data_IF_921947044791
#
_entry.id   IF_921947044791
#
_cell.length_a   1.000
_cell.length_b   1.000
_cell.length_c   1.000
_cell.angle_alpha   90.00
_cell.angle_beta   90.00
_cell.angle_gamma   90.00
#
_symmetry.space_group_name_H-M   'P 1'
#
loop_
_entity.id
_entity.type
_entity.pdbx_description
1 polymer ?
#
# COMPACT_ATOMS: atom_id res chain seq x y z
N UNK A 1 -4.20 -28.71 1.13
CA UNK A 1 -5.28 -28.63 0.19
C UNK A 1 -4.63 -27.10 -0.95
N UNK A 2 -3.15 -27.11 -0.39
CA UNK A 2 -2.00 -26.24 -1.05
C UNK A 2 -2.84 -24.79 -1.29
N UNK A 3 -3.58 -24.28 -0.51
CA UNK A 3 -4.10 -23.15 -0.68
C UNK A 3 -3.32 -21.97 0.56
N UNK A 4 -3.20 -20.68 0.18
CA UNK A 4 -2.68 -20.08 1.54
C UNK A 4 -3.93 -18.55 1.05
N UNK A 5 -3.95 -17.69 2.12
CA UNK A 5 -4.47 -16.76 2.82
C UNK A 5 -3.41 -15.61 2.23
N UNK A 6 -4.09 -15.01 1.45
CA UNK A 6 -3.21 -13.90 1.13
C UNK A 6 -2.86 -12.71 1.97
N UNK A 7 -1.75 -12.34 2.27
CA UNK A 7 -0.87 -10.72 3.20
C UNK A 7 -0.93 -9.24 2.35
N UNK A 8 -1.59 -9.35 1.21
CA UNK A 8 -2.05 -8.52 0.42
C UNK A 8 -2.71 -8.75 -0.59
N UNK A 9 -3.52 -7.83 -1.59
CA UNK A 9 -4.23 -7.90 -2.98
C UNK A 9 -2.82 -7.43 -3.86
N UNK A 10 -2.01 -6.99 -3.78
CA UNK A 10 -0.82 -7.10 -4.69
C UNK A 10 -0.53 -8.96 -5.12
N UNK A 11 -0.51 -9.67 -4.21
CA UNK A 11 -0.24 -11.00 -5.00
C UNK A 11 -1.45 -12.02 -6.07
N UNK A 12 -2.87 -11.77 -5.69
CA UNK A 12 -3.34 -12.17 -6.52
C UNK A 12 -3.58 -11.02 -7.71
N UNK A 13 -3.78 -10.01 -7.55
CA UNK A 13 -3.45 -8.97 -8.67
C UNK A 13 -2.55 -9.13 -9.60
N UNK A 14 -1.15 -9.41 -9.08
CA UNK A 14 0.11 -9.85 -10.24
C UNK A 14 -0.18 -11.23 -10.93
N UNK A 15 -0.68 -12.15 -10.00
CA UNK A 15 -0.87 -13.31 -10.44
C UNK A 15 -2.09 -13.50 -11.35
N UNK A 16 -2.92 -12.84 -11.78
CA UNK A 16 -3.95 -12.55 -12.63
C UNK A 16 -3.56 -12.59 -14.00
N UNK A 17 -2.29 -11.90 -14.16
CA UNK A 17 -1.57 -12.22 -15.22
C UNK A 17 -1.14 -13.14 -15.91
N UNK A 18 -0.64 -14.47 -14.84
CA UNK A 18 0.46 -15.39 -15.15
C UNK A 18 0.40 -15.94 -16.22
N UNK A 19 1.74 -15.80 -17.09
CA UNK A 19 1.85 -16.39 -18.53
C UNK A 19 0.84 -15.82 -19.39
N UNK A 20 0.61 -14.50 -19.11
CA UNK A 20 -0.07 -13.68 -20.64
C UNK A 20 0.80 -13.21 -20.57
N UNK A 21 0.87 -13.06 -21.88
CA UNK A 21 1.14 -11.67 -22.99
C UNK A 21 0.52 -10.75 -23.80
N UNK A 22 0.32 -9.68 -22.88
CA UNK A 22 0.23 -8.26 -22.62
C UNK A 22 0.19 -7.81 -23.90
N UNK A 23 -0.54 -6.74 -24.63
CA UNK A 23 -0.37 -5.87 -25.61
C UNK A 23 0.02 -4.88 -25.03
N UNK A 24 1.26 -3.77 -25.88
CA UNK A 24 2.15 -2.74 -25.30
C UNK A 24 0.61 -1.68 -25.03
N UNK A 25 -0.02 -1.64 -25.99
CA UNK A 25 -1.20 -0.68 -26.01
C UNK A 25 -2.11 -0.91 -24.86
N UNK A 26 -1.95 -1.55 -23.80
CA UNK A 26 -2.76 -1.99 -22.49
C UNK A 26 -1.87 -1.36 -21.58
N UNK A 27 -0.86 -0.84 -21.55
CA UNK A 27 0.27 -0.69 -20.75
C UNK A 27 0.15 0.68 -20.45
N UNK A 28 0.45 1.62 -19.56
CA UNK A 28 0.78 0.86 -18.15
C UNK A 28 -0.98 0.28 -17.44
N UNK A 29 -1.37 -0.77 -16.75
CA UNK A 29 -2.35 -1.22 -16.56
C UNK A 29 -2.25 -0.99 -14.89
N UNK A 30 -3.34 -0.63 -14.53
CA UNK A 30 -3.35 -0.03 -13.02
C UNK A 30 -4.62 -0.22 -12.09
N UNK A 31 -4.08 -1.02 -11.34
CA UNK A 31 -5.21 -1.21 -10.16
C UNK A 31 -5.31 -1.18 -8.72
N UNK A 32 -6.37 -0.98 -8.14
CA UNK A 32 -6.78 -0.65 -7.10
C UNK A 32 -7.34 -1.88 -6.32
N UNK A 33 -6.74 -2.92 -5.93
CA UNK A 33 -6.90 -3.76 -5.08
C UNK A 33 -7.47 -4.16 -3.40
N UNK A 34 -8.58 -4.02 -3.32
CA UNK A 34 -9.43 -4.17 -1.96
C UNK A 34 -8.96 -5.68 -1.81
N UNK A 35 -8.77 -5.89 -0.42
CA UNK A 35 -8.76 -7.20 0.82
C UNK A 35 -8.68 -7.36 1.51
N UNK A 36 -9.11 -8.39 2.52
CA UNK A 36 -9.10 -8.90 3.87
C UNK A 36 -7.72 -9.42 3.62
N UNK A 37 -6.35 -9.30 4.74
CA UNK A 37 -4.97 -9.58 4.13
C UNK A 37 -4.50 -10.41 5.69
N UNK A 38 -4.24 -11.13 5.74
CA UNK A 38 -3.92 -12.07 6.46
C UNK A 38 -2.64 -12.18 6.76
N UNK A 39 -1.78 -12.17 8.25
CA UNK A 39 -0.53 -12.36 8.18
C UNK A 39 -0.18 -12.71 9.81
N UNK A 40 0.54 -13.63 10.06
CA UNK A 40 1.05 -14.57 11.22
C UNK A 40 1.54 -13.87 12.02
N UNK A 41 2.48 -12.98 11.44
CA UNK A 41 3.25 -12.13 12.40
C UNK A 41 4.22 -12.93 13.39
N UNK A 42 4.79 -13.70 12.67
CA UNK A 42 6.01 -14.53 13.16
C UNK A 42 6.96 -13.78 13.24
N UNK A 43 7.59 -13.84 14.46
CA UNK A 43 8.87 -13.14 14.76
C UNK A 43 8.65 -11.73 15.40
N UNK A 44 7.56 -11.36 15.77
CA UNK A 44 6.97 -9.82 16.18
C UNK A 44 6.33 -10.78 18.06
N UNK A 45 7.03 -11.30 18.67
CA UNK A 45 7.23 -11.53 19.92
C UNK A 45 7.49 -10.53 21.08
N UNK A 46 6.42 -10.29 21.84
CA UNK A 46 6.99 -9.06 22.47
C UNK A 46 6.43 -8.08 22.01
N UNK A 47 6.34 -7.67 20.58
CA UNK A 47 6.01 -6.05 19.94
C UNK A 47 4.73 -5.98 19.51
N UNK A 48 4.21 -4.86 19.85
CA UNK A 48 3.25 -4.07 19.34
C UNK A 48 1.76 -4.95 19.39
N UNK A 49 2.04 -5.76 20.66
CA UNK A 49 1.54 -7.17 20.84
C UNK A 49 -0.39 -6.23 21.05
N UNK A 50 -0.62 -5.33 21.59
CA UNK A 50 -1.92 -4.40 21.81
C UNK A 50 -2.24 -3.40 21.07
N UNK A 51 -3.45 -3.14 20.66
CA UNK A 51 -3.86 -2.45 20.34
C UNK A 51 -4.11 -2.84 18.65
N UNK A 52 -3.91 -1.62 17.67
CA UNK A 52 -3.82 -1.66 16.06
C UNK A 52 -3.02 -1.05 15.34
N UNK A 53 -1.91 -1.70 16.08
CA UNK A 53 -0.37 -1.28 14.90
C UNK A 53 -0.16 -2.74 14.05
N UNK A 54 -0.29 -3.61 14.83
CA UNK A 54 0.20 -5.17 14.58
C UNK A 54 -0.92 -5.85 14.86
N UNK A 55 -2.12 -6.54 14.16
CA UNK A 55 -2.41 -7.82 13.98
C UNK A 55 -3.10 -9.17 12.61
N UNK A 56 -3.48 -9.81 12.90
CA UNK A 56 -3.51 -10.89 12.02
C UNK A 56 -4.54 -10.80 11.07
N UNK A 57 -5.34 -9.85 10.78
CA UNK A 57 -6.41 -9.87 9.99
C UNK A 57 -6.70 -7.93 10.04
N UNK A 58 -6.78 -7.59 8.65
CA UNK A 58 -6.77 -6.50 8.44
C UNK A 58 -7.23 -5.92 7.04
N UNK A 59 -7.71 -4.94 6.68
CA UNK A 59 -8.17 -4.80 5.18
C UNK A 59 -8.06 -3.58 4.35
N UNK A 60 -7.18 -3.64 3.19
CA UNK A 60 -5.76 -2.67 2.62
C UNK A 60 -6.79 -2.37 1.25
N UNK A 61 -6.61 -1.25 0.48
CA UNK A 61 -6.56 -1.00 -0.72
C UNK A 61 -5.37 -0.88 -1.17
N UNK A 62 -5.16 -1.83 -2.25
CA UNK A 62 -3.50 -1.78 -2.89
C UNK A 62 -3.26 -0.96 -4.41
N UNK A 63 -2.69 -0.16 -4.48
CA UNK A 63 -2.37 0.36 -5.96
C UNK A 63 -1.14 -1.01 -6.30
N UNK A 64 -1.54 -1.64 -7.66
CA UNK A 64 -0.71 -2.38 -8.26
C UNK A 64 -0.57 -1.49 -9.65
N UNK A 65 0.55 -1.49 -9.95
CA UNK A 65 0.89 -1.27 -11.40
C UNK A 65 1.73 -2.68 -12.04
N UNK A 66 1.48 -2.79 -13.48
CA UNK A 66 2.10 -3.35 -14.53
C UNK A 66 2.46 -2.72 -15.56
N UNK A 67 3.98 -2.08 -15.90
CA UNK A 67 3.94 -1.33 -17.50
C UNK A 67 5.06 -2.09 -17.96
N UNK A 68 5.77 -0.92 -19.26
CA UNK A 68 6.35 -1.34 -20.01
C UNK A 68 8.25 -1.63 -19.21
N UNK A 69 8.78 -2.71 -19.82
CA UNK A 69 10.48 -2.65 -19.02
C UNK A 69 10.70 -1.35 -19.52
N UNK A 70 10.48 -0.66 -19.06
CA UNK A 70 11.20 1.19 -18.86
C UNK A 70 11.74 1.26 -17.70
N UNK A 71 12.76 1.67 -17.37
CA UNK A 71 13.14 2.64 -15.97
C UNK A 71 12.66 4.25 -15.86
N UNK A 72 12.71 4.66 -16.40
CA UNK A 72 12.35 5.87 -16.59
C UNK A 72 10.39 5.94 -16.35
N UNK A 73 9.54 4.96 -17.19
CA UNK A 73 8.32 4.49 -17.02
C UNK A 73 8.18 4.10 -15.71
N UNK A 74 8.39 3.00 -15.14
CA UNK A 74 9.01 2.81 -13.84
C UNK A 74 9.08 3.70 -12.46
N UNK A 75 9.94 4.74 -12.80
CA UNK A 75 10.88 5.43 -11.97
C UNK A 75 9.04 6.42 -11.98
N UNK A 76 8.51 6.99 -13.16
CA UNK A 76 7.23 7.67 -12.74
C UNK A 76 6.18 7.22 -12.42
N UNK A 77 6.10 5.90 -12.71
CA UNK A 77 4.73 5.14 -11.91
C UNK A 77 4.76 4.92 -10.33
N UNK A 78 6.60 4.86 -10.04
CA UNK A 78 6.53 4.94 -8.55
C UNK A 78 6.17 6.22 -7.61
N UNK A 79 6.92 7.40 -8.32
CA UNK A 79 6.28 8.71 -8.05
C UNK A 79 4.94 9.00 -8.06
N UNK A 80 4.06 8.47 -8.73
CA UNK A 80 2.37 8.38 -9.47
C UNK A 80 1.76 7.84 -8.19
N UNK A 81 1.99 6.20 -7.66
CA UNK A 81 1.67 5.73 -6.83
C UNK A 81 1.99 6.64 -4.84
N UNK A 82 2.94 6.65 -4.87
CA UNK A 82 3.69 7.39 -3.65
C UNK A 82 3.16 9.02 -3.99
N UNK A 83 2.64 9.64 -4.61
CA UNK A 83 1.94 10.74 -4.61
C UNK A 83 0.49 10.59 -4.22
N UNK A 84 -0.04 9.34 -4.89
CA UNK A 84 -2.06 9.51 -4.87
C UNK A 84 -1.92 8.86 -2.91
N UNK A 85 -0.69 8.31 -2.48
CA UNK A 85 -0.71 7.52 -1.18
C UNK A 85 -0.80 9.09 -0.43
N UNK A 86 0.44 10.14 -0.74
CA UNK A 86 0.58 11.47 -0.12
C UNK A 86 -0.83 12.22 -0.29
N UNK A 87 -1.82 12.30 -1.01
CA UNK A 87 -2.99 12.83 -1.20
C UNK A 87 -4.09 12.50 -0.42
N UNK A 88 -3.77 10.61 -0.14
CA UNK A 88 -4.74 10.65 1.02
C UNK A 88 -4.39 10.83 2.35
N UNK A 89 -2.98 10.72 2.98
CA UNK A 89 -2.86 11.15 4.18
C UNK A 89 -2.88 12.85 3.99
N UNK A 90 -2.72 13.65 3.57
CA UNK A 90 -3.08 15.11 3.21
C UNK A 90 -4.81 15.64 3.65
N UNK A 91 -5.34 14.74 3.22
CA UNK A 91 -6.80 14.89 2.44
C UNK A 91 -7.47 14.39 4.21
N UNK A 92 -7.06 13.22 4.84
CA UNK A 92 -6.73 13.14 6.30
C UNK A 92 -6.14 14.14 6.99
N UNK A 93 -5.75 15.39 6.75
CA UNK A 93 -5.08 15.95 7.95
C UNK A 93 -3.86 15.50 8.05
N UNK A 94 -3.27 14.71 8.40
CA UNK A 94 -2.07 13.66 8.86
C UNK A 94 -1.09 13.75 8.90
N UNK A 95 -0.17 14.42 9.81
CA UNK A 95 1.57 14.51 9.84
C UNK A 95 2.11 13.43 9.33
N UNK A 96 2.60 13.53 8.56
CA UNK A 96 3.63 12.29 8.13
C UNK A 96 4.56 12.67 7.33
N UNK A 97 5.50 12.01 7.10
CA UNK A 97 7.16 11.79 6.03
C UNK A 97 7.32 10.64 5.39
N UNK A 98 8.12 11.18 4.19
CA UNK A 98 8.26 10.47 2.88
C UNK A 98 9.79 9.12 3.69
N UNK A 99 10.12 8.49 3.93
CA UNK A 99 11.43 7.92 3.66
C UNK A 99 11.74 6.86 2.63
N UNK A 100 12.68 7.45 2.12
CA UNK A 100 13.44 6.20 1.12
C UNK A 100 14.47 5.32 1.97
N UNK A 101 13.98 4.36 2.01
CA UNK A 101 14.56 2.83 2.44
C UNK A 101 15.80 2.73 2.48
N UNK A 102 16.39 2.16 3.06
CA UNK A 102 18.30 1.60 2.57
C UNK A 102 18.24 0.34 2.10
N UNK A 103 19.23 0.23 1.70
CA UNK A 103 19.53 -1.01 0.86
C UNK A 103 19.07 -2.52 1.58
N UNK A 104 19.86 -2.25 2.89
CA UNK A 104 19.55 -3.61 3.69
C UNK A 104 18.27 -3.55 4.99
N UNK A 105 17.33 -3.02 4.59
CA UNK A 105 15.94 -3.02 4.81
C UNK A 105 15.01 -3.35 3.86
N UNK A 106 15.21 -3.24 2.33
CA UNK A 106 14.54 -3.62 1.37
C UNK A 106 14.44 -5.02 1.11
N UNK A 107 13.48 -5.92 0.99
CA UNK A 107 12.88 -6.54 0.50
C UNK A 107 13.70 -7.46 -0.45
N UNK A 108 14.04 -8.40 -0.54
CA UNK A 108 14.99 -9.96 -1.99
C UNK A 108 14.78 -8.92 -2.88
N UNK A 109 12.88 -8.88 -3.41
CA UNK A 109 12.82 -8.23 -5.12
C UNK A 109 12.82 -7.08 -5.25
N UNK A 110 12.63 -6.27 -4.38
CA UNK A 110 12.42 -4.54 -4.34
C UNK A 110 14.04 -4.28 -4.70
N UNK A 111 13.53 -2.84 -6.20
CA UNK A 111 14.66 -1.92 -6.39
C UNK A 111 14.71 -0.92 -5.32
N UNK A 112 13.61 -0.69 -5.56
CA UNK A 112 13.44 0.79 -4.50
C UNK A 112 12.19 0.78 -3.57
N UNK A 113 12.15 1.21 -2.25
CA UNK A 113 11.12 1.53 -1.60
C UNK A 113 10.92 2.76 -1.09
N UNK A 114 9.67 3.67 -0.94
CA UNK A 114 9.52 4.33 -0.43
C UNK A 114 8.31 4.07 1.08
N UNK A 115 8.53 4.62 2.34
CA UNK A 115 7.87 4.67 3.31
C UNK A 115 7.05 5.88 3.78
N UNK A 116 5.74 6.07 3.61
CA UNK A 116 4.91 7.00 4.27
C UNK A 116 4.96 6.75 5.72
N UNK A 117 5.16 7.16 6.78
CA UNK A 117 4.95 7.51 8.14
C UNK A 117 4.12 8.56 8.56
N UNK A 118 3.15 8.21 9.54
CA UNK A 118 2.28 9.17 10.33
C UNK A 118 2.69 9.43 11.58
N UNK A 119 2.60 10.18 11.84
CA UNK A 119 2.75 10.55 13.51
C UNK A 119 1.75 9.81 14.12
N UNK A 120 2.49 9.01 15.57
CA UNK A 120 1.32 8.14 16.44
C UNK A 120 1.90 9.15 17.91
N UNK A 121 1.26 10.04 18.54
CA UNK A 121 1.26 10.71 19.85
C UNK A 121 1.35 9.78 20.84
N UNK A 122 0.61 8.30 20.59
CA UNK A 122 0.66 7.49 21.91
C UNK A 122 2.09 6.65 21.91
N UNK A 123 3.04 6.79 21.02
CA UNK A 123 4.26 6.25 20.17
C UNK A 123 5.01 7.13 20.36
N UNK A 124 4.86 8.39 20.24
CA UNK A 124 5.85 9.73 20.50
C UNK A 124 6.68 9.19 19.20
N UNK A 125 6.40 8.69 18.30
CA UNK A 125 6.69 8.67 17.08
C UNK A 125 5.87 9.01 15.54
N UNK A 126 6.75 8.44 14.42
CA UNK A 126 6.22 8.05 13.23
C UNK A 126 5.98 6.66 13.01
N UNK A 127 4.76 6.32 12.51
CA UNK A 127 4.78 4.38 12.14
C UNK A 127 4.49 4.42 10.49
N UNK A 128 4.88 3.11 10.08
CA UNK A 128 4.80 3.02 8.72
C UNK A 128 3.16 3.04 8.23
N UNK A 129 2.78 3.84 7.57
CA UNK A 129 1.51 3.45 7.12
C UNK A 129 1.33 2.71 5.67
N UNK A 130 2.26 3.19 4.78
CA UNK A 130 1.89 3.33 3.20
C UNK A 130 3.77 2.74 2.81
N UNK A 131 3.95 1.69 1.93
CA UNK A 131 4.98 1.03 1.02
C UNK A 131 4.96 0.88 -0.27
N UNK A 132 5.84 1.81 -0.67
CA UNK A 132 5.88 2.08 -2.16
C UNK A 132 6.80 1.33 -2.82
N UNK A 133 6.87 0.02 -3.59
CA UNK A 133 7.84 0.04 -3.84
C UNK A 133 8.03 -0.48 -5.75
N UNK A 134 8.95 -0.78 -6.29
CA UNK A 134 9.42 -1.16 -7.28
C UNK A 134 10.29 -1.90 -7.28
N UNK A 135 9.74 -3.37 -8.77
CA UNK A 135 10.57 -4.39 -8.79
C UNK A 135 11.41 -4.65 -10.13
N UNK A 136 11.25 -3.84 -10.87
CA UNK A 136 11.75 -4.25 -11.94
C UNK A 136 10.91 -5.52 -12.69
N UNK A 137 11.02 -6.48 -13.12
CA UNK A 137 10.74 -7.83 -13.85
C UNK A 137 11.09 -8.76 -12.94
N UNK A 138 11.25 -8.40 -11.65
CA UNK A 138 11.83 -9.47 -10.25
C UNK A 138 10.48 -10.11 -10.34
N UNK A 139 9.32 -9.95 -10.38
CA UNK A 139 7.75 -10.77 -9.96
C UNK A 139 7.24 -10.64 -11.34
N UNK A 140 7.36 -10.62 -12.46
CA UNK A 140 6.77 -11.03 -13.65
C UNK A 140 7.71 -11.81 -13.96
N UNK A 141 9.11 -11.86 -14.23
CA UNK A 141 9.84 -13.18 -14.67
C UNK A 141 9.23 -14.49 -13.67
N UNK A 142 8.40 -14.41 -12.31
CA UNK A 142 8.44 -15.51 -11.96
C UNK A 142 6.97 -16.20 -11.83
N UNK A 143 5.88 -14.92 -12.33
CA UNK A 143 4.46 -15.17 -12.88
C UNK A 143 4.71 -15.41 -14.53
N UNK A 144 6.00 -15.87 -15.36
CA UNK A 144 5.72 -15.15 -16.79
C UNK A 144 4.63 -14.38 -17.38
N UNK A 145 4.40 -13.02 -17.26
CA UNK A 145 4.00 -12.00 -17.29
C UNK A 145 5.22 -10.80 -18.25
N UNK A 146 4.67 -11.23 -19.76
CA UNK A 146 5.12 -10.32 -20.37
C UNK A 146 3.99 -9.21 -21.34
N UNK A 147 4.58 -8.41 -22.15
CA UNK A 147 4.10 -8.15 -23.14
C UNK A 147 4.16 -8.25 -24.28
N UNK A 148 4.19 -7.57 -25.54
CA UNK A 148 4.40 -8.08 -26.95
C UNK A 148 4.40 -5.98 -27.43
N UNK A 149 5.40 -5.86 -28.09
CA UNK A 149 6.12 -4.78 -28.39
C UNK A 149 5.24 -3.92 -29.73
N UNK A 150 5.62 -3.03 -30.19
CA UNK A 150 4.32 -2.68 -31.50
C UNK A 150 6.12 -3.22 -32.41
N UNK A 151 7.10 -3.39 -32.27
CA UNK A 151 8.06 -4.32 -33.26
C UNK A 151 7.92 -5.72 -33.55
N UNK A 152 6.91 -6.16 -32.37
CA UNK A 152 6.76 -7.57 -32.15
C UNK A 152 7.43 -8.49 -31.24
N UNK A 153 8.27 -8.08 -30.89
CA UNK A 153 9.26 -8.52 -29.52
C UNK A 153 8.40 -8.70 -28.01
N UNK A 154 8.93 -9.81 -27.28
CA UNK A 154 8.34 -9.81 -26.29
C UNK A 154 9.29 -9.62 -25.23
N UNK A 155 8.82 -9.10 -24.19
CA UNK A 155 9.61 -8.53 -22.55
C UNK A 155 8.78 -8.43 -21.85
N UNK A 156 9.28 -8.63 -20.56
CA UNK A 156 9.04 -9.37 -19.28
C UNK A 156 8.31 -7.43 -18.67
N UNK A 157 7.17 -7.69 -18.12
CA UNK A 157 6.69 -6.22 -17.57
C UNK A 157 7.81 -5.78 -16.59
N UNK A 158 7.51 -4.61 -16.13
CA UNK A 158 8.04 -4.08 -14.75
C UNK A 158 6.55 -3.83 -14.30
N UNK A 159 6.65 -4.13 -12.58
CA UNK A 159 5.53 -4.44 -11.34
C UNK A 159 6.04 -3.46 -10.53
N UNK A 160 5.16 -2.61 -9.74
CA UNK A 160 4.72 -1.57 -8.85
C UNK A 160 3.69 -2.08 -7.80
N UNK A 161 4.20 -1.88 -6.47
CA UNK A 161 2.83 -1.59 -5.54
C UNK A 161 2.89 -0.29 -4.53
N UNK A 162 1.97 -0.29 -3.82
CA UNK A 162 1.66 0.97 -2.79
C UNK A 162 0.71 0.10 -2.11
N UNK A 163 0.98 0.67 -1.13
CA UNK A 163 -0.74 0.73 0.02
C UNK A 163 -1.56 2.12 -0.36
N UNK A 164 -2.55 1.68 -0.81
CA UNK A 164 -3.59 3.08 -0.89
C UNK A 164 -3.77 3.59 0.40
N UNK A 165 -4.18 2.25 1.13
CA UNK A 165 -4.99 2.77 3.03
C UNK A 165 -4.75 1.74 3.60
N UNK A 166 -4.90 1.22 4.80
CA UNK A 166 -4.28 0.09 5.15
C UNK A 166 -5.32 0.29 7.05
N UNK A 167 -6.58 -0.54 7.23
CA UNK A 167 -7.18 -0.54 8.28
C UNK A 167 -7.30 -1.90 8.97
N UNK A 168 -6.64 -1.40 10.13
CA UNK A 168 -7.21 -0.08 11.40
C UNK A 168 -5.83 0.51 11.40
N UNK A 169 -4.52 0.13 11.14
CA UNK A 169 -3.84 0.96 11.17
C UNK A 169 -3.91 2.14 11.41
N UNK A 170 -3.94 2.73 10.37
CA UNK A 170 -4.33 4.31 10.12
C UNK A 170 -5.08 4.74 11.00
N UNK A 171 -6.03 4.45 11.78
CA UNK A 171 -7.02 4.87 12.52
C UNK A 171 -6.51 5.32 13.94
N UNK A 172 -5.55 4.56 14.13
CA UNK A 172 -3.90 5.31 15.31
C UNK A 172 -3.78 6.28 15.02
N UNK A 173 -3.40 7.31 14.08
CA UNK A 173 -3.27 8.45 13.45
C UNK A 173 -4.50 9.16 13.98
N UNK A 174 -5.40 9.09 12.94
CA UNK A 174 -6.86 9.33 12.84
C UNK A 174 -7.07 10.03 14.28
N UNK A 175 -7.88 9.15 15.04
CA UNK A 175 -7.96 8.75 16.35
C UNK A 175 -7.66 8.98 17.50
N UNK A 176 -5.91 9.97 17.74
CA UNK A 176 -5.13 10.42 18.22
C UNK A 176 -5.25 12.08 18.21
N UNK A 177 -5.19 11.89 16.64
CA UNK A 177 -5.03 13.84 16.40
C UNK A 177 -6.03 14.72 16.28
N UNK A 178 -7.54 13.32 16.39
CA UNK A 178 -8.72 14.14 16.20
C UNK A 178 -9.58 13.70 17.79
N UNK A 179 -9.03 13.96 18.96
CA UNK A 179 -9.63 13.53 19.84
C UNK A 179 -9.82 14.86 20.85
N UNK A 180 -10.80 15.07 21.49
CA UNK A 180 -11.51 16.39 22.00
C UNK A 180 -11.06 16.15 23.74
N UNK A 181 -11.27 17.27 24.30
CA UNK A 181 -11.17 16.62 25.81
C UNK A 181 -12.43 16.73 26.47
N UNK A 182 -13.57 16.01 25.56
CA UNK A 182 -14.90 15.25 26.43
C UNK A 182 -14.72 14.09 26.28
N UNK A 183 -14.06 13.58 24.93
CA UNK A 183 -13.41 11.96 24.36
C UNK A 183 -14.37 11.67 23.49
N UNK A 184 -14.57 12.99 22.58
CA UNK A 184 -15.37 12.58 21.25
C UNK A 184 -14.17 12.51 20.51
N UNK A 185 -13.96 11.79 19.78
CA UNK A 185 -13.52 12.19 18.10
C UNK A 185 -13.96 13.14 16.91
N UNK A 186 -13.20 13.83 16.62
CA UNK A 186 -13.76 14.83 15.12
C UNK A 186 -13.45 13.83 13.79
N UNK A 187 -14.26 13.85 12.97
CA UNK A 187 -14.14 13.08 11.91
C UNK A 187 -13.52 14.14 10.72
N UNK A 188 -12.42 13.60 10.24
CA UNK A 188 -12.01 14.34 9.40
C UNK A 188 -13.03 14.96 7.88
N UNK A 189 -12.98 16.10 7.50
CA UNK A 189 -14.11 16.48 6.78
C UNK A 189 -14.08 15.54 5.66
N UNK A 190 -13.25 15.12 4.74
CA UNK A 190 -13.30 14.24 3.92
C UNK A 190 -13.87 13.25 4.17
N UNK A 191 -14.30 12.34 5.38
CA UNK A 191 -15.01 11.56 5.56
C UNK A 191 -16.38 11.50 6.02
N UNK A 192 -16.62 12.84 6.39
CA UNK A 192 -17.93 12.97 7.02
C UNK A 192 -19.12 12.82 5.82
N UNK A 193 -18.74 12.40 4.36
CA UNK A 193 -20.10 12.55 3.66
C UNK A 193 -20.34 10.68 3.75
N UNK A 194 -19.21 9.86 3.82
CA UNK A 194 -18.99 8.71 3.81
C UNK A 194 -19.47 8.26 5.74
N UNK A 195 -19.61 9.17 6.34
CA UNK A 195 -20.50 8.56 7.41
C UNK A 195 -21.78 9.52 7.69
N UNK A 196 -22.30 9.65 6.82
CA UNK A 196 -23.72 10.54 7.28
C UNK A 196 -23.63 11.88 7.22
N UNK A 197 -22.97 12.53 7.33
CA UNK A 197 -22.80 13.92 7.62
C UNK A 197 -22.35 13.85 8.90
N UNK A 198 -21.70 12.83 9.98
CA UNK A 198 -21.34 13.01 10.99
C UNK A 198 -20.53 13.59 11.63
N UNK A 199 -19.91 14.55 12.19
CA UNK A 199 -18.59 15.77 12.59
C UNK A 199 -17.89 14.88 13.65
N UNK A 200 -18.64 13.75 14.49
CA UNK A 200 -18.10 13.52 15.65
C UNK A 200 -18.28 11.62 15.86
N UNK A 201 -17.15 11.43 16.55
CA UNK A 201 -17.50 10.06 16.95
C UNK A 201 -17.63 9.94 18.46
N UNK A 202 -18.98 9.14 19.23
CA UNK A 202 -19.25 10.18 20.91
C UNK A 202 -18.64 8.74 21.00
N UNK A 203 -18.31 8.45 22.80
CA UNK A 203 -18.42 7.82 23.49
C UNK A 203 -20.18 7.25 23.68
N UNK A 204 -19.73 5.55 23.68
CA UNK A 204 -20.95 4.88 23.79
C UNK A 204 -21.36 4.55 25.43
#
# INVERSE_FOLDING_TARGET
>A
DGKYLIGTSEVPVTAYHSGEILDEADLPRLYAGYSTCYRREAGAAGRDTRGLYRIHQFNKVEQVVVCRNDEEESLRMHEFILSNAEEVVQALELPYRVVNVCGGDLGQPQVQKFDIETWMPSRESYGETHSASRFHDFQSRRLDLRYRDSDGKVHFCHTLNNTAIASPRILISILELNQEADGRIRIPGVLQSYMGGREYICPK
#
